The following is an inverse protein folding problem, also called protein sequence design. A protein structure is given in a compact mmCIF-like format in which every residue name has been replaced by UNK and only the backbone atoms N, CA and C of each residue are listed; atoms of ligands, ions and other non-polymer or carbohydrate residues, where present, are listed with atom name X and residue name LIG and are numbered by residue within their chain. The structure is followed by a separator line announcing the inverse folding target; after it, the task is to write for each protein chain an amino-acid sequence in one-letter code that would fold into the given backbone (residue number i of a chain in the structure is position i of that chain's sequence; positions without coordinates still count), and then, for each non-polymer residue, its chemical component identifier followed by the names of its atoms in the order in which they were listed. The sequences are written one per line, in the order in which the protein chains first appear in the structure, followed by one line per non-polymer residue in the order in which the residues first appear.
data_IF_876094727479
#
_entry.id   IF_876094727479
#
_cell.length_a   1.000
_cell.length_b   1.000
_cell.length_c   1.000
_cell.angle_alpha   90.00
_cell.angle_beta   90.00
_cell.angle_gamma   90.00
#
_symmetry.space_group_name_H-M   'P 1'
#
loop_
_entity.id
_entity.type
_entity.pdbx_description
1 polymer ?
#
# COMPACT_ATOMS: atom_id res chain seq x y z
N UNK A 1 -6.66 -13.06 18.74
CA UNK A 1 -7.55 -13.06 17.20
C UNK A 1 -7.35 -11.15 16.72
N UNK A 2 -6.97 -11.73 15.47
CA UNK A 2 -6.76 -10.38 14.57
C UNK A 2 -8.43 -9.60 14.18
N UNK A 3 -8.80 -8.52 14.85
CA UNK A 3 -9.85 -8.17 13.89
C UNK A 3 -10.61 -8.14 13.01
N UNK A 4 -11.40 -8.33 12.67
CA UNK A 4 -12.40 -8.62 11.55
C UNK A 4 -12.24 -7.53 10.75
N UNK A 5 -11.49 -6.62 9.21
CA UNK A 5 -11.76 -5.65 8.57
C UNK A 5 -10.46 -4.83 9.52
N UNK A 6 -9.64 -5.06 9.97
CA UNK A 6 -8.31 -4.37 10.17
C UNK A 6 -7.04 -4.35 8.97
N UNK A 7 -7.22 -5.01 8.26
CA UNK A 7 -6.32 -4.64 6.79
C UNK A 7 -7.49 -4.49 5.43
N UNK A 8 -7.24 -3.45 5.09
CA UNK A 8 -7.29 -2.96 3.46
C UNK A 8 -5.83 -2.38 2.35
N UNK A 9 -6.24 -2.49 1.65
CA UNK A 9 -5.18 -1.87 0.63
C UNK A 9 -4.50 -0.52 1.14
N UNK A 10 -2.99 -0.03 0.28
CA UNK A 10 -3.22 1.21 0.55
C UNK A 10 -3.74 2.44 -0.28
N UNK A 11 -3.93 3.31 0.37
CA UNK A 11 -5.05 4.37 -0.50
C UNK A 11 -6.50 4.53 0.53
N UNK A 12 -6.65 3.25 1.35
CA UNK A 12 -8.09 3.08 1.77
C UNK A 12 -7.83 2.67 3.50
N UNK A 13 -8.10 3.32 4.12
CA UNK A 13 -8.58 3.59 5.75
C UNK A 13 -7.30 4.60 5.92
N UNK A 14 -6.51 4.68 7.27
CA UNK A 14 -6.24 5.86 7.55
C UNK A 14 -4.72 6.09 7.85
N UNK A 15 -3.77 4.55 7.33
CA UNK A 15 -2.23 5.04 7.71
C UNK A 15 -1.77 5.73 6.18
N UNK A 16 -0.86 6.52 7.17
CA UNK A 16 -0.07 7.40 6.10
C UNK A 16 1.08 6.51 5.29
N UNK A 17 1.19 6.07 4.21
CA UNK A 17 2.32 5.51 3.69
C UNK A 17 3.25 6.04 3.24
N UNK A 18 2.91 7.65 3.07
CA UNK A 18 3.83 8.79 2.65
C UNK A 18 5.27 8.60 3.68
N UNK A 19 4.73 8.69 5.03
CA UNK A 19 5.71 8.76 6.23
C UNK A 19 6.46 7.58 5.72
N UNK A 20 5.83 6.34 5.93
CA UNK A 20 6.53 5.03 5.99
C UNK A 20 7.43 4.97 4.76
N UNK A 21 7.33 4.80 3.80
CA UNK A 21 7.51 5.26 2.28
C UNK A 21 8.52 5.81 2.49
N UNK A 22 8.67 7.22 2.82
CA UNK A 22 9.75 8.38 2.96
C UNK A 22 10.84 7.51 3.63
N UNK A 23 10.45 6.90 5.04
CA UNK A 23 11.43 6.54 6.34
C UNK A 23 12.51 5.43 5.61
N UNK A 24 11.82 4.85 4.89
CA UNK A 24 12.40 3.89 3.91
C UNK A 24 13.48 3.92 2.63
N UNK A 25 12.74 5.37 1.97
CA UNK A 25 13.92 5.76 1.16
C UNK A 25 15.20 6.49 1.85
N UNK A 26 14.40 7.26 2.88
CA UNK A 26 15.55 8.02 4.27
C UNK A 26 17.11 7.01 4.37
N UNK A 27 16.88 5.56 4.75
CA UNK A 27 17.70 4.63 4.27
C UNK A 27 18.33 3.54 3.57
N UNK A 28 17.84 4.24 2.37
CA UNK A 28 18.47 4.07 1.64
C UNK A 28 17.69 2.21 0.79
N UNK A 29 16.69 2.07 1.27
CA UNK A 29 15.80 0.73 1.14
C UNK A 29 16.09 0.79 -0.55
N UNK A 30 16.24 -0.67 -0.97
CA UNK A 30 15.60 -1.05 -2.55
C UNK A 30 15.22 -2.12 -2.75
N UNK A 31 14.88 -2.70 -1.92
CA UNK A 31 14.18 -4.04 -1.79
C UNK A 31 12.62 -3.76 -2.48
N UNK A 32 11.98 -4.95 -2.26
CA UNK A 32 10.15 -5.28 -2.65
C UNK A 32 9.32 -4.44 -1.75
N UNK A 33 8.42 -3.94 -2.12
CA UNK A 33 7.00 -3.13 -2.13
C UNK A 33 6.16 -4.50 -2.54
N UNK A 34 5.31 -4.59 -1.56
CA UNK A 34 4.10 -5.69 -2.12
C UNK A 34 2.90 -5.33 -1.30
N UNK A 35 1.85 -5.32 -2.20
CA UNK A 35 0.36 -5.36 -1.48
C UNK A 35 -0.04 -6.10 -1.01
N UNK A 36 -0.35 -6.10 0.11
CA UNK A 36 -1.60 -7.35 0.81
C UNK A 36 -2.08 -7.19 1.16
N UNK A 37 -3.52 -7.37 0.90
CA UNK A 37 -4.67 -7.17 1.80
C UNK A 37 -5.55 -8.68 2.12
N UNK A 38 -5.90 -8.69 3.13
CA UNK A 38 -7.23 -9.42 3.53
C UNK A 38 -8.59 -9.10 3.68
N UNK A 39 -9.63 -8.79 2.68
CA UNK A 39 -10.99 -8.56 2.76
C UNK A 39 -11.82 -9.10 1.97
N UNK A 40 -12.74 -9.07 2.63
CA UNK A 40 -14.73 -9.58 2.43
C UNK A 40 -14.72 -8.94 0.80
N UNK A 41 -14.40 -10.22 0.03
CA UNK A 41 -14.61 -9.56 -1.54
C UNK A 41 -16.19 -9.59 -2.22
N UNK A 42 -17.05 -9.70 -1.59
CA UNK A 42 -18.29 -8.95 -1.95
C UNK A 42 -18.05 -7.54 -1.58
N UNK A 43 -17.88 -7.20 -0.15
CA UNK A 43 -17.71 -5.58 -0.39
C UNK A 43 -16.72 -4.88 -0.84
N UNK A 44 -15.69 -5.38 -1.24
CA UNK A 44 -14.01 -5.06 -1.49
C UNK A 44 -13.72 -5.85 -2.54
N UNK A 45 -14.65 -5.39 -4.05
CA UNK A 45 -13.54 -6.56 -5.04
C UNK A 45 -12.85 -6.35 -5.74
N UNK A 46 -12.18 -7.55 -5.83
CA UNK A 46 -10.63 -7.99 -5.71
C UNK A 46 -9.72 -7.04 -6.65
N UNK A 47 -10.19 -6.86 -7.75
CA UNK A 47 -9.65 -5.86 -8.80
C UNK A 47 -9.78 -4.43 -8.33
N UNK A 48 -10.68 -4.49 -8.10
CA UNK A 48 -10.73 -3.31 -7.41
C UNK A 48 -9.77 -2.24 -6.87
N UNK A 49 -9.78 -3.26 -5.49
CA UNK A 49 -8.80 -2.88 -4.42
C UNK A 49 -7.25 -3.23 -4.67
N UNK A 50 -7.16 -4.47 -5.99
CA UNK A 50 -5.72 -4.24 -5.94
C UNK A 50 -4.97 -3.05 -6.85
N UNK A 51 -6.20 -2.48 -8.28
CA UNK A 51 -5.87 -1.13 -8.45
C UNK A 51 -5.58 0.12 -7.71
N UNK A 52 -6.74 0.14 -6.48
CA UNK A 52 -6.23 1.10 -5.74
C UNK A 52 -5.19 0.94 -4.97
N UNK A 53 -5.23 0.24 -4.78
CA UNK A 53 -3.45 -0.27 -3.93
C UNK A 53 -2.45 0.02 -4.71
N UNK A 54 -2.23 -0.84 -5.69
CA UNK A 54 -1.37 -0.06 -6.52
C UNK A 54 -1.12 1.39 -6.67
N UNK A 55 -2.05 1.66 -7.31
CA UNK A 55 -2.17 3.06 -7.60
C UNK A 55 -1.63 4.30 -6.42
N UNK A 56 -1.92 3.96 -5.07
CA UNK A 56 -1.62 4.64 -3.45
C UNK A 56 -0.31 4.30 -3.72
N UNK A 57 0.47 3.28 -3.71
CA UNK A 57 1.77 2.81 -3.85
C UNK A 57 2.44 3.36 -4.72
N UNK A 58 2.81 3.65 -6.17
CA UNK A 58 2.96 4.19 -6.77
C UNK A 58 3.36 5.49 -6.74
N UNK A 59 1.73 6.08 -6.15
CA UNK A 59 1.94 7.62 -5.70
C UNK A 59 3.02 8.40 -4.76
N UNK A 60 2.69 7.39 -3.43
CA UNK A 60 4.04 7.48 -2.85
C UNK A 60 5.51 7.32 -2.81
N UNK A 61 5.95 6.42 -3.72
CA UNK A 61 7.00 5.51 -3.97
C UNK A 61 7.58 6.66 -5.01
N UNK A 62 6.91 7.74 -5.73
CA UNK A 62 7.33 8.58 -6.67
C UNK A 62 7.48 9.73 -6.13
N UNK A 63 6.59 10.06 -5.25
CA UNK A 63 6.89 11.35 -3.87
C UNK A 63 8.34 10.95 -3.12
N UNK A 64 8.66 9.42 -2.73
CA UNK A 64 9.86 9.33 -1.95
C UNK A 64 10.89 9.14 -3.21
N UNK A 65 11.23 9.86 -4.30
CA UNK A 65 12.20 9.28 -5.57
C UNK A 65 12.25 8.01 -5.62
N UNK A 66 11.28 6.98 -5.64
CA UNK A 66 11.50 5.72 -5.70
C UNK A 66 11.27 5.34 -7.57
N UNK A 67 12.12 4.84 -8.16
CA UNK A 67 12.06 4.02 -9.28
C UNK A 67 11.56 2.89 -9.42
N UNK A 68 10.32 2.31 -9.93
CA UNK A 68 9.92 1.00 -10.12
C UNK A 68 9.97 0.50 -11.09
N UNK A 69 10.27 -0.73 -11.48
CA UNK A 69 10.97 -1.23 -12.19
C UNK A 69 10.07 -2.25 -12.74
#
# INVERSE_FOLDING_TARGET
AVIKGAFTVPGDGDLDFGTIVGALAGKGYEGWFVVEAEQDPKANPPLAMARKGHAELLRVMATASYEVV
#
